data_IF_194609597727
#
_entry.id   IF_194609597727
#
_cell.length_a   1.000
_cell.length_b   1.000
_cell.length_c   1.000
_cell.angle_alpha   90.00
_cell.angle_beta   90.00
_cell.angle_gamma   90.00
#
_symmetry.space_group_name_H-M   'P 1'
#
loop_
_entity.id
_entity.type
_entity.pdbx_description
1 polymer ?
#
# COMPACT_ATOMS: atom_id res chain seq x y z
N UNK A 1 -14.05 -15.57 2.80
CA UNK A 1 -12.92 -15.30 2.34
C UNK A 1 -12.57 -14.51 3.37
N UNK A 2 -10.78 -14.63 3.28
CA UNK A 2 -9.97 -13.93 4.63
C UNK A 2 -9.09 -13.00 4.01
N UNK A 3 -9.00 -11.35 4.04
CA UNK A 3 -7.98 -10.77 3.56
C UNK A 3 -6.66 -10.06 4.84
N UNK A 4 -5.38 -10.81 3.82
CA UNK A 4 -4.57 -10.27 5.12
C UNK A 4 -4.55 -8.55 4.74
N UNK A 5 -4.17 -7.54 5.24
CA UNK A 5 -4.15 -6.03 5.01
C UNK A 5 -3.16 -6.02 5.86
N UNK A 6 -1.75 -5.69 5.21
CA UNK A 6 -0.50 -4.72 5.21
C UNK A 6 -0.80 -3.54 5.75
N UNK A 7 -0.27 -2.60 7.06
CA UNK A 7 -0.91 -1.11 6.34
C UNK A 7 -1.65 -0.58 6.76
N UNK A 8 -2.87 -1.20 7.24
CA UNK A 8 -4.02 -1.17 7.77
C UNK A 8 -4.38 0.05 8.71
N UNK A 9 -3.60 0.62 9.21
CA UNK A 9 -3.67 2.25 10.22
C UNK A 9 -3.51 2.97 9.36
N UNK A 10 -2.74 2.82 7.84
CA UNK A 10 -2.45 4.02 7.27
C UNK A 10 -3.75 4.59 6.41
N UNK A 11 -3.41 5.64 5.69
CA UNK A 11 -4.90 6.25 4.85
C UNK A 11 -5.05 5.34 4.11
N UNK A 12 -4.96 4.64 2.78
CA UNK A 12 -5.28 3.98 2.34
C UNK A 12 -5.77 2.72 2.41
N UNK A 13 -4.88 1.84 3.99
CA UNK A 13 -5.57 0.98 4.43
C UNK A 13 -6.41 1.00 5.62
N UNK A 14 -7.21 1.96 6.33
CA UNK A 14 -7.96 2.28 7.11
C UNK A 14 -9.26 2.16 5.82
N UNK A 15 -9.43 3.23 4.91
CA UNK A 15 -10.16 3.37 3.85
C UNK A 15 -10.86 1.81 3.54
N UNK A 16 -9.90 1.13 2.72
CA UNK A 16 -9.88 -0.43 2.60
C UNK A 16 -10.75 -1.37 3.47
N UNK A 17 -10.14 -1.47 4.76
CA UNK A 17 -10.79 -2.36 6.22
C UNK A 17 -12.11 -1.85 6.31
N UNK A 18 -12.48 -0.59 5.91
CA UNK A 18 -13.98 0.17 6.35
C UNK A 18 -14.73 -1.05 5.08
N UNK A 19 -14.73 -0.62 4.51
CA UNK A 19 -15.09 -0.78 2.90
C UNK A 19 -15.70 -2.45 2.91
N UNK A 20 -14.21 -3.35 3.21
CA UNK A 20 -14.32 -4.58 3.26
C UNK A 20 -14.95 -5.44 4.59
N UNK A 21 -15.14 -4.31 5.50
CA UNK A 21 -16.36 -5.00 6.54
C UNK A 21 -17.79 -4.76 6.20
N UNK A 22 -17.96 -3.60 5.80
CA UNK A 22 -19.10 -2.85 5.04
C UNK A 22 -19.83 -4.17 3.79
N UNK A 23 -18.85 -4.86 3.23
CA UNK A 23 -19.15 -6.31 2.49
C UNK A 23 -19.23 -7.34 3.50
N UNK A 24 -18.97 -7.10 4.45
CA UNK A 24 -18.76 -8.88 5.21
C UNK A 24 -17.64 -9.60 4.74
N UNK A 25 -16.57 -8.81 4.58
CA UNK A 25 -15.73 -9.68 4.59
C UNK A 25 -14.82 -9.51 5.24
N UNK A 26 -14.39 -11.04 5.81
CA UNK A 26 -12.98 -11.18 6.85
C UNK A 26 -11.92 -10.68 6.86
N UNK A 27 -11.26 -9.38 7.47
CA UNK A 27 -10.27 -8.86 7.45
C UNK A 27 -9.33 -9.61 8.51
N UNK A 28 -8.18 -9.55 8.29
CA UNK A 28 -6.82 -10.14 8.95
C UNK A 28 -5.80 -8.76 8.99
N UNK A 29 -5.21 -8.57 9.93
CA UNK A 29 -4.54 -7.17 9.86
C UNK A 29 -2.84 -7.38 10.31
N UNK A 30 -2.55 -6.83 9.86
CA UNK A 30 -0.52 -6.63 9.77
C UNK A 30 -0.44 -4.94 10.01
N UNK A 31 0.24 -4.69 11.30
CA UNK A 31 0.75 -3.28 11.82
C UNK A 31 2.08 -3.55 12.47
N UNK A 32 2.43 -2.34 12.40
CA UNK A 32 3.52 -2.17 13.40
C UNK A 32 3.68 -2.64 14.55
N UNK A 33 3.16 -3.40 15.35
CA UNK A 33 2.55 -3.80 16.21
C UNK A 33 2.94 -5.50 16.53
N UNK A 34 2.60 -5.74 15.04
CA UNK A 34 3.32 -7.40 14.76
C UNK A 34 4.93 -7.41 14.45
N UNK A 35 4.97 -8.45 14.62
CA UNK A 35 6.66 -9.35 14.13
C UNK A 35 6.48 -9.82 12.80
N UNK A 36 8.00 -9.74 12.42
CA UNK A 36 7.70 -10.47 11.15
C UNK A 36 7.34 -12.12 11.43
N UNK A 37 8.12 -12.64 12.63
CA UNK A 37 7.36 -14.09 12.99
C UNK A 37 6.06 -14.36 13.00
N UNK A 38 4.74 -13.35 12.92
CA UNK A 38 3.74 -13.22 12.59
C UNK A 38 3.33 -13.56 11.94
N UNK A 39 3.77 -13.78 10.39
CA UNK A 39 3.59 -13.62 8.88
C UNK A 39 3.24 -14.84 8.90
N UNK A 40 3.95 -16.24 8.58
CA UNK A 40 3.58 -17.02 8.17
C UNK A 40 2.00 -17.59 8.71
N UNK A 41 1.99 -17.77 10.25
CA UNK A 41 0.33 -17.73 10.56
C UNK A 41 -0.68 -16.60 10.07
N UNK A 42 -0.13 -15.67 9.61
CA UNK A 42 -1.19 -14.50 9.70
C UNK A 42 -1.61 -14.88 7.51
N UNK A 43 -1.04 -15.46 7.17
CA UNK A 43 -1.08 -15.35 5.97
C UNK A 43 -1.59 -17.52 5.53
N UNK A 44 -1.14 -17.96 5.92
CA UNK A 44 -1.91 -19.50 6.18
C UNK A 44 -3.19 -19.58 6.74
N UNK A 45 -3.58 -18.35 7.24
CA UNK A 45 -5.04 -18.68 7.43
C UNK A 45 -6.31 -17.52 6.51
N UNK A 46 -4.86 -16.91 5.60
CA UNK A 46 -5.79 -15.76 4.39
C UNK A 46 -5.98 -16.63 3.08
N UNK A 47 -7.13 -16.14 2.18
CA UNK A 47 -7.47 -15.84 0.88
C UNK A 47 -6.87 -15.29 -0.10
N UNK A 48 -6.55 -14.11 0.79
CA UNK A 48 -5.86 -13.12 -0.34
C UNK A 48 -5.05 -12.00 0.68
N UNK A 49 -3.98 -11.19 -0.15
CA UNK A 49 -2.81 -10.46 0.62
C UNK A 49 -2.87 -8.84 0.05
N UNK A 50 -3.56 -8.11 0.59
CA UNK A 50 -3.13 -6.68 -0.04
C UNK A 50 -2.29 -5.87 1.11
N UNK A 51 -1.20 -5.80 0.36
CA UNK A 51 -0.27 -5.44 0.58
C UNK A 51 -0.03 -3.37 0.28
N UNK A 52 -0.33 -2.83 1.79
CA UNK A 52 -0.11 -1.34 1.73
C UNK A 52 1.10 -0.83 2.63
N UNK A 53 1.65 -1.54 3.58
CA UNK A 53 2.25 -1.52 4.63
C UNK A 53 3.54 -0.91 3.33
N UNK A 54 4.49 -0.02 4.29
CA UNK A 54 5.72 0.90 3.61
C UNK A 54 5.63 2.64 4.39
N UNK A 55 7.23 2.52 3.84
CA UNK A 55 7.42 3.92 4.11
C UNK A 55 8.11 5.04 2.62
N UNK A 56 7.20 6.05 3.05
CA UNK A 56 7.66 7.30 2.25
C UNK A 56 8.46 8.43 2.54
N UNK A 57 8.71 8.58 3.64
CA UNK A 57 9.38 9.80 4.80
C UNK A 57 9.98 9.19 5.54
N UNK A 58 10.91 8.33 5.60
CA UNK A 58 11.76 7.60 6.51
C UNK A 58 12.80 8.77 7.03
N UNK A 59 13.46 8.84 8.95
CA UNK A 59 14.41 9.46 8.62
C UNK A 59 15.67 9.21 8.35
N UNK A 60 15.79 8.24 7.93
CA UNK A 60 16.84 7.34 7.26
C UNK A 60 16.63 6.76 6.07
N UNK A 61 17.23 7.21 4.99
CA UNK A 61 16.59 6.73 3.35
C UNK A 61 17.01 4.71 4.65
N UNK A 62 17.93 4.38 4.66
CA UNK A 62 17.75 2.76 5.26
C UNK A 62 16.61 2.17 5.49
N UNK A 63 15.44 2.84 6.05
CA UNK A 63 14.04 2.16 6.00
C UNK A 63 13.55 1.80 4.90
N UNK A 64 13.67 2.68 3.94
CA UNK A 64 12.93 2.31 2.73
C UNK A 64 12.96 0.88 2.45
N UNK A 65 14.37 0.06 2.65
CA UNK A 65 15.50 -0.99 2.01
C UNK A 65 14.41 -1.87 2.72
N UNK A 66 14.80 -1.96 3.94
CA UNK A 66 14.66 -2.74 5.36
C UNK A 66 12.56 -2.82 5.39
N UNK A 67 11.75 -1.56 5.11
CA UNK A 67 10.23 -1.51 5.35
C UNK A 67 9.20 -1.55 3.97
N UNK A 68 10.19 -1.39 2.81
CA UNK A 68 9.75 -1.38 1.35
C UNK A 68 9.91 -2.46 0.59
N UNK A 69 11.37 -3.20 0.82
CA UNK A 69 11.87 -4.36 0.27
C UNK A 69 11.73 -5.82 1.43
N UNK A 70 11.95 -5.69 2.25
CA UNK A 70 12.74 -6.26 3.20
C UNK A 70 11.20 -7.00 3.77
N UNK A 71 9.73 -6.74 4.17
CA UNK A 71 8.38 -6.64 4.42
C UNK A 71 8.01 -7.52 3.48
N UNK A 72 7.72 -6.99 2.36
CA UNK A 72 7.86 -7.20 0.27
C UNK A 72 8.34 -9.38 0.78
N UNK A 73 9.59 -9.10 0.93
CA UNK A 73 10.10 -9.82 0.64
C UNK A 73 9.98 -11.12 1.87
N UNK A 74 9.52 -10.73 3.40
CA UNK A 74 9.07 -11.71 4.24
C UNK A 74 7.76 -12.76 3.95
N UNK A 75 6.60 -11.43 3.60
CA UNK A 75 5.82 -11.59 2.61
C UNK A 75 5.78 -12.81 1.79
N UNK A 76 6.40 -12.85 1.23
CA UNK A 76 7.37 -13.46 0.04
C UNK A 76 7.48 -15.16 0.12
N UNK A 77 8.60 -15.00 0.86
CA UNK A 77 9.32 -15.88 1.56
C UNK A 77 8.08 -17.19 2.61
N UNK A 78 7.18 -16.57 3.28
CA UNK A 78 5.79 -16.94 4.07
C UNK A 78 5.16 -17.73 2.46
N UNK A 79 4.76 -17.01 1.66
CA UNK A 79 3.72 -17.55 0.97
C UNK A 79 4.33 -18.51 0.49
N UNK A 80 5.46 -18.56 -0.31
CA UNK A 80 6.49 -19.42 -0.88
C UNK A 80 6.38 -20.72 -0.39
N UNK A 81 6.97 -20.81 1.59
CA UNK A 81 6.86 -21.55 2.25
C UNK A 81 5.87 -22.21 2.90
N UNK A 82 4.43 -21.64 2.72
CA UNK A 82 3.00 -22.19 2.81
C UNK A 82 2.69 -23.18 1.60
N UNK A 83 3.24 -22.75 0.34
CA UNK A 83 2.67 -23.75 -0.88
C UNK A 83 1.39 -23.13 -1.34
N UNK A 84 0.70 -22.41 -1.15
CA UNK A 84 -0.44 -22.18 -1.66
C UNK A 84 -0.29 -21.05 -2.32
N UNK A 85 -0.91 -20.68 -3.29
CA UNK A 85 -1.17 -19.54 -4.36
C UNK A 85 -2.00 -18.84 -3.90
N UNK A 86 -1.34 -17.59 -3.05
CA UNK A 86 -2.40 -16.62 -2.81
C UNK A 86 -1.81 -15.44 -3.40
N UNK A 87 -3.32 -15.07 -3.92
CA UNK A 87 -3.62 -13.67 -4.86
C UNK A 87 -2.71 -12.32 -3.67
N UNK A 88 -1.72 -11.49 -4.23
CA UNK A 88 -1.49 -10.13 -3.81
C UNK A 88 -1.40 -9.41 -4.36
N UNK A 89 -2.52 -8.27 -3.76
CA UNK A 89 -2.38 -6.74 -4.30
C UNK A 89 -1.03 -5.78 -3.70
N UNK A 90 -0.21 -5.48 -4.40
CA UNK A 90 0.67 -4.43 -4.13
C UNK A 90 0.69 -3.10 -4.39
N UNK A 91 0.62 -2.21 -3.58
CA UNK A 91 0.28 -1.15 -3.70
C UNK A 91 2.11 -0.34 -3.45
N UNK A 92 2.09 -0.07 -5.04
CA UNK A 92 3.14 0.94 -5.61
C UNK A 92 3.26 1.88 -6.04
N UNK A 93 4.42 2.84 -6.80
CA UNK A 93 4.21 4.18 -6.70
C UNK A 93 4.36 4.24 -8.29
N UNK A 94 3.82 5.70 -8.82
CA UNK A 94 4.38 6.11 -10.10
C UNK A 94 5.59 6.65 -9.63
N UNK A 95 5.99 7.01 -9.41
CA UNK A 95 7.24 7.20 -8.25
C UNK A 95 8.46 6.47 -8.58
N UNK A 96 8.16 4.68 -9.20
CA UNK A 96 8.99 3.92 -8.92
C UNK A 96 9.76 3.54 -10.38
N UNK A 97 9.24 4.82 -10.83
CA UNK A 97 10.13 5.28 -12.57
C UNK A 97 10.74 5.94 -12.40
N UNK A 98 11.19 6.56 -11.25
CA UNK A 98 12.35 8.04 -10.47
C UNK A 98 13.37 7.22 -10.29
N UNK A 99 14.13 8.48 -10.39
CA UNK A 99 15.81 8.02 -9.97
C UNK A 99 15.87 8.52 -8.57
N UNK A 100 14.93 7.94 -7.54
CA UNK A 100 15.71 8.42 -5.82
C UNK A 100 15.54 7.34 -5.27
N UNK A 101 15.61 7.52 -3.66
CA UNK A 101 15.85 6.49 -3.13
C UNK A 101 14.41 5.41 -3.00
N UNK A 102 13.05 6.38 -3.07
CA UNK A 102 11.64 6.00 -2.68
C UNK A 102 11.23 4.82 -3.35
N UNK A 103 11.57 5.77 -5.13
CA UNK A 103 11.53 4.85 -6.70
C UNK A 103 11.66 3.73 -6.66
N UNK A 104 13.05 3.80 -6.00
CA UNK A 104 13.92 2.45 -6.49
C UNK A 104 13.34 1.46 -5.35
N UNK A 105 13.26 1.39 -4.45
CA UNK A 105 12.66 0.79 -3.29
C UNK A 105 11.23 0.08 -3.49
N UNK A 106 10.56 0.99 -4.23
CA UNK A 106 8.68 0.47 -4.77
C UNK A 106 9.68 -0.64 -6.12
N UNK A 107 10.42 -0.06 -6.28
CA UNK A 107 10.58 -0.81 -7.61
C UNK A 107 11.17 -2.30 -7.42
N UNK A 108 12.16 -2.21 -6.44
CA UNK A 108 12.66 -3.15 -5.88
C UNK A 108 11.65 -3.60 -5.22
N UNK A 109 10.53 -3.67 -4.15
CA UNK A 109 9.10 -4.54 -4.02
C UNK A 109 8.93 -4.94 -5.62
N UNK A 110 8.74 -4.39 -6.08
CA UNK A 110 7.90 -4.72 -7.41
C UNK A 110 8.61 -6.03 -8.01
N UNK A 111 10.12 -6.33 -8.53
CA UNK A 111 10.31 -7.45 -8.81
C UNK A 111 10.37 -8.31 -7.46
N UNK A 112 10.79 -8.39 -6.73
CA UNK A 112 10.32 -9.14 -5.43
C UNK A 112 9.00 -9.92 -6.19
N UNK A 113 7.86 -9.40 -5.51
CA UNK A 113 6.57 -10.28 -5.98
C UNK A 113 6.69 -10.62 -7.46
N UNK A 114 7.10 -9.82 -8.09
CA UNK A 114 7.44 -10.90 -9.76
C UNK A 114 7.98 -12.09 -9.47
N UNK A 115 9.56 -12.12 -8.86
CA UNK A 115 9.74 -13.26 -8.62
C UNK A 115 9.03 -14.35 -8.03
N UNK A 116 7.83 -14.17 -7.08
CA UNK A 116 6.73 -14.89 -6.14
C UNK A 116 5.63 -15.30 -7.62
N UNK A 117 5.40 -14.59 -8.18
CA UNK A 117 4.50 -14.87 -8.99
C UNK A 117 5.17 -16.21 -10.44
N UNK A 118 6.75 -15.80 -10.40
CA UNK A 118 7.46 -16.76 -11.06
C UNK A 118 7.91 -17.79 -11.18
N UNK A 119 7.83 -17.86 -9.49
CA UNK A 119 7.92 -19.40 -9.00
C UNK A 119 6.93 -20.28 -8.71
N UNK A 120 5.54 -19.55 -8.39
CA UNK A 120 4.63 -20.07 -7.13
C UNK A 120 3.22 -20.14 -8.22
N UNK A 121 3.13 -18.92 -9.05
CA UNK A 121 2.25 -19.30 -10.14
C UNK A 121 0.96 -18.10 -9.03
N UNK A 122 1.77 -17.78 -8.08
CA UNK A 122 0.16 -17.11 -7.07
C UNK A 122 -0.04 -15.66 -8.05
N UNK A 123 -0.52 -15.40 -8.47
CA UNK A 123 -1.35 -14.05 -8.81
C UNK A 123 -0.97 -12.69 -8.30
N UNK A 124 -0.35 -12.02 -9.20
CA UNK A 124 0.40 -10.88 -8.30
C UNK A 124 -0.30 -10.01 -9.01
N UNK A 125 -0.98 -8.50 -8.64
CA UNK A 125 -1.68 -7.39 -9.00
C UNK A 125 -0.37 -5.87 -8.14
N UNK A 126 -0.02 -5.36 -9.67
CA UNK A 126 0.68 -4.31 -8.27
C UNK A 126 0.30 -2.97 -9.40
N UNK A 127 0.06 -1.81 -8.64
CA UNK A 127 -0.70 -0.42 -8.47
C UNK A 127 0.18 0.24 -8.20
N UNK A 128 0.22 0.98 -9.44
CA UNK A 128 1.54 1.98 -9.47
C UNK A 128 0.57 3.72 -9.13
N UNK A 129 0.64 3.70 -7.60
CA UNK A 129 -0.43 4.91 -7.83
C UNK A 129 0.12 5.89 -7.76
N UNK A 130 -0.23 7.06 -8.13
CA UNK A 130 -0.42 8.35 -8.01
C UNK A 130 -0.75 9.59 -6.47
N UNK A 131 -0.96 10.49 -6.99
CA UNK A 131 -1.04 11.50 -5.44
C UNK A 131 -2.89 10.94 -5.07
N UNK A 132 -2.82 10.03 -4.16
CA UNK A 132 -3.88 9.79 -3.71
C UNK A 132 -4.80 10.67 -2.17
N UNK A 133 -5.94 10.84 -2.78
CA UNK A 133 -6.59 12.01 -1.83
C UNK A 133 -7.87 11.40 -1.23
N UNK A 134 -8.21 12.15 -0.14
CA UNK A 134 -9.93 12.01 0.32
C UNK A 134 -10.12 11.18 1.57
N UNK A 135 -10.50 10.80 2.54
CA UNK A 135 -11.26 10.70 3.52
C UNK A 135 -9.64 10.16 4.71
N UNK A 136 -9.40 10.79 5.53
CA UNK A 136 -8.52 10.64 6.57
C UNK A 136 -7.32 10.62 6.09
N UNK A 137 -7.18 11.33 4.55
CA UNK A 137 -5.48 12.29 4.46
C UNK A 137 -4.68 13.28 4.86
N UNK A 138 -3.84 12.51 5.45
CA UNK A 138 -3.32 14.04 6.40
C UNK A 138 -2.53 14.85 5.44
N UNK A 139 -3.12 16.25 6.23
CA UNK A 139 -2.64 17.33 5.70
C UNK A 139 -1.19 17.18 5.96
N UNK A 140 -0.72 18.74 5.19
CA UNK A 140 1.02 18.72 5.24
C UNK A 140 1.89 17.62 5.63
N UNK A 141 1.62 16.65 4.86
CA UNK A 141 2.10 15.45 4.70
C UNK A 141 2.48 14.46 3.03
N UNK A 142 1.66 13.99 2.32
CA UNK A 142 1.61 13.37 1.29
C UNK A 142 0.83 13.91 -0.08
N UNK A 143 0.01 15.15 0.56
CA UNK A 143 -1.16 15.45 -0.42
C UNK A 143 -1.90 17.00 -0.05
N UNK A 144 -1.23 17.54 -1.27
CA UNK A 144 -1.30 18.47 -1.80
C UNK A 144 -3.19 19.04 -1.61
N UNK A 145 -4.11 18.66 -1.94
CA UNK A 145 -5.21 17.98 -1.75
C UNK A 145 -5.98 18.40 -0.21
N UNK A 146 -5.39 17.64 0.66
CA UNK A 146 -5.67 17.29 2.03
C UNK A 146 -4.94 18.62 2.67
N UNK A 147 -3.99 19.05 2.32
CA UNK A 147 -3.25 19.99 2.72
C UNK A 147 -3.94 21.60 2.20
N UNK A 148 -4.15 21.56 1.08
CA UNK A 148 -4.92 22.91 1.05
C UNK A 148 -6.45 22.90 1.41
N UNK A 149 -7.12 21.92 1.72
CA UNK A 149 -8.74 21.36 2.71
C UNK A 149 -8.27 21.73 3.73
N UNK A 150 -7.38 21.47 4.22
CA UNK A 150 -6.92 22.06 5.64
C UNK A 150 -6.71 23.53 5.87
N UNK A 151 -5.86 24.19 5.39
CA UNK A 151 -4.82 25.32 5.15
C UNK A 151 -6.70 26.17 5.19
N UNK A 152 -6.88 25.80 4.17
CA UNK A 152 -8.34 27.05 3.56
C UNK A 152 -9.50 26.95 4.45
N UNK A 153 -9.81 25.52 5.16
CA UNK A 153 -10.57 25.88 6.63
C UNK A 153 -10.23 26.45 7.74
N UNK A 154 -8.83 26.41 8.08
CA UNK A 154 -8.23 27.09 9.08
C UNK A 154 -7.77 28.57 9.05
N UNK A 155 -8.05 29.33 7.85
CA UNK A 155 -7.68 30.36 7.25
C UNK A 155 -5.87 30.81 7.20
N UNK A 156 -5.43 29.42 6.80
CA UNK A 156 -4.47 29.59 7.00
C UNK A 156 -3.76 29.60 5.33
N UNK A 157 -2.43 30.39 4.87
CA UNK A 157 -2.00 30.64 3.72
C UNK A 157 -1.88 29.01 2.26
N UNK A 158 -2.36 28.83 1.67
CA UNK A 158 -1.97 27.90 0.75
C UNK A 158 -0.47 28.44 -0.20
N UNK A 159 0.47 27.82 -0.31
CA UNK A 159 1.58 27.77 -1.36
C UNK A 159 1.46 26.66 -2.67
N UNK A 160 1.24 27.62 -3.81
CA UNK A 160 1.43 26.99 -5.12
C UNK A 160 3.02 27.34 -5.23
N UNK A 161 4.01 25.95 -5.33
CA UNK A 161 5.53 26.02 -5.82
C UNK A 161 5.75 26.28 -7.29
N UNK A 162 5.03 25.65 -8.21
CA UNK A 162 5.13 25.88 -9.34
C UNK A 162 3.74 25.80 -10.03
N UNK A 163 3.09 26.49 -10.80
CA UNK A 163 1.42 26.94 -11.03
C UNK A 163 1.41 25.92 -12.16
N UNK A 164 2.48 25.26 -12.67
CA UNK A 164 2.52 24.49 -14.28
C UNK A 164 3.27 23.33 -14.39
N UNK A 165 2.79 22.74 -13.21
CA UNK A 165 3.20 21.68 -12.51
C UNK A 165 1.80 20.57 -12.63
N UNK A 166 1.49 19.68 -13.38
CA UNK A 166 0.41 18.94 -13.44
C UNK A 166 0.22 18.02 -12.53
N UNK A 167 -0.73 17.33 -11.56
CA UNK A 167 -1.11 16.65 -10.94
C UNK A 167 -1.79 15.61 -11.69
N UNK A 168 -0.88 14.34 -11.08
CA UNK A 168 -1.68 13.34 -11.78
C UNK A 168 -2.50 12.81 -10.10
N UNK A 169 -4.01 12.82 -9.91
CA UNK A 169 -4.57 12.88 -8.65
C UNK A 169 -5.23 11.59 -8.97
N UNK A 170 -5.54 10.59 -7.55
CA UNK A 170 -7.07 9.28 -7.62
C UNK A 170 -7.45 9.65 -6.38
N UNK A 171 -8.87 9.30 -6.68
CA UNK A 171 -9.32 9.70 -5.14
C UNK A 171 -9.62 8.30 -4.38
N UNK A 172 -9.59 7.99 -3.15
CA UNK A 172 -9.58 6.88 -2.52
C UNK A 172 -10.24 6.01 -2.52
N UNK A 173 -11.25 6.09 -2.63
CA UNK A 173 -12.89 5.51 -2.90
C UNK A 173 -12.46 4.81 -4.37
N UNK A 174 -11.99 5.08 -5.10
CA UNK A 174 -11.83 4.64 -6.63
C UNK A 174 -10.72 3.33 -6.47
N UNK A 175 -9.58 3.61 -5.60
CA UNK A 175 -8.68 2.78 -5.28
C UNK A 175 -9.07 2.16 -4.30
N UNK A 176 -10.20 1.99 -3.74
CA UNK A 176 -10.59 1.58 -2.83
C UNK A 176 -11.71 -0.10 -4.07
N UNK A 177 -12.60 0.48 -4.04
CA UNK A 177 -13.41 -0.01 -5.21
C UNK A 177 -12.16 -0.86 -6.29
N UNK A 178 -11.14 -0.42 -6.58
CA UNK A 178 -10.66 -1.43 -7.74
C UNK A 178 -9.86 -2.34 -7.30
N UNK A 179 -9.21 -2.31 -5.82
CA UNK A 179 -8.96 -3.33 -4.84
C UNK A 179 -9.94 -4.35 -4.49
N UNK A 180 -11.26 -3.69 -4.34
CA UNK A 180 -12.55 -4.66 -4.02
C UNK A 180 -13.05 -5.56 -5.23
N UNK A 181 -12.56 -5.11 -6.81
CA UNK A 181 -13.44 -6.02 -8.10
C UNK A 181 -12.26 -6.64 -7.77
N UNK A 182 -10.75 -6.55 -7.57
CA UNK A 182 -9.66 -7.62 -8.02
C UNK A 182 -9.96 -8.76 -6.92
N UNK A 183 -10.42 -8.58 -5.64
CA UNK A 183 -10.38 -9.47 -4.54
C UNK A 183 -12.03 -10.38 -4.85
N UNK A 184 -12.96 -9.85 -5.32
CA UNK A 184 -14.07 -10.06 -5.39
C UNK A 184 -13.75 -10.93 -7.11
N UNK A 185 -13.31 -10.98 -7.52
CA UNK A 185 -12.73 -11.72 -9.39
C UNK A 185 -13.87 -11.16 -9.95
#
# INVERSE_FOLDING_TARGET
>A
MRILVTGSNGFIGKNLVVRLNELGLHTEVYTRKNSVQDLPNLIEKSDFIVHLAGENRPIDEKYFDTINVGLTAAICESVHSIGRQIPIILASSVQATLDNAYGKSKLDAEVVVKSLESNTGSPIYIYRLPGVFGKWCKPNYNSVVATFCHNISHNLPIRVNDPSFELNLVYIDDVVEEFVQIIQG
#
